data_IF_193566310051
#
_entry.id   IF_193566310051
#
_cell.length_a   1.000
_cell.length_b   1.000
_cell.length_c   1.000
_cell.angle_alpha   90.00
_cell.angle_beta   90.00
_cell.angle_gamma   90.00
#
_symmetry.space_group_name_H-M   'P 1'
#
loop_
_entity.id
_entity.type
_entity.pdbx_description
1 polymer ?
#
# COMPACT_ATOMS: atom_id res chain seq x y z
N UNK A 1 -16.76 7.86 13.98
CA UNK A 1 -16.16 6.76 12.82
C UNK A 1 -17.71 6.18 13.10
N UNK A 2 -18.02 6.06 12.16
CA UNK A 2 -19.41 5.30 11.71
C UNK A 2 -19.26 3.62 11.78
N UNK A 3 -19.97 2.64 12.44
CA UNK A 3 -19.96 1.64 12.50
C UNK A 3 -20.06 0.94 11.42
N UNK A 4 -18.95 0.23 10.70
CA UNK A 4 -19.03 -0.60 9.92
C UNK A 4 -19.60 -2.45 10.02
N UNK A 5 -20.37 -2.72 9.15
CA UNK A 5 -20.97 -3.90 9.30
C UNK A 5 -20.88 -4.11 7.74
N UNK A 6 -19.81 -5.20 8.05
CA UNK A 6 -19.20 -6.41 6.93
C UNK A 6 -19.73 -7.93 6.80
N UNK A 7 -20.79 -8.24 7.90
CA UNK A 7 -21.33 -9.79 7.36
C UNK A 7 -22.82 -9.77 7.96
N UNK A 8 -23.80 -9.92 7.32
CA UNK A 8 -24.76 -10.50 7.21
C UNK A 8 -25.62 -10.70 8.71
N UNK A 9 -24.74 -11.11 9.49
CA UNK A 9 -25.05 -11.68 10.98
C UNK A 9 -25.15 -10.60 11.87
N UNK A 10 -24.11 -9.61 11.48
CA UNK A 10 -23.90 -8.31 12.54
C UNK A 10 -24.68 -7.68 11.84
N UNK A 11 -25.34 -7.37 10.39
CA UNK A 11 -26.47 -6.55 10.19
C UNK A 11 -28.19 -7.10 10.56
N UNK A 12 -28.14 -9.04 11.18
CA UNK A 12 -29.24 -9.07 11.52
C UNK A 12 -29.45 -9.21 12.83
N UNK A 13 -28.12 -8.82 13.56
CA UNK A 13 -27.99 -8.98 15.08
C UNK A 13 -28.40 -7.39 15.92
N UNK A 14 -27.92 -6.41 14.95
CA UNK A 14 -28.40 -5.33 15.45
C UNK A 14 -29.20 -4.97 15.49
N UNK A 15 -29.92 -3.76 16.27
CA UNK A 15 -30.58 -3.08 17.03
C UNK A 15 -31.28 -1.56 16.49
N UNK A 16 -30.35 -1.19 16.07
CA UNK A 16 -30.48 0.01 15.17
C UNK A 16 -29.23 0.15 14.37
N UNK A 17 -29.00 0.63 13.13
CA UNK A 17 -28.31 1.24 12.21
C UNK A 17 -28.28 2.44 11.57
N UNK A 18 -28.75 3.34 12.00
CA UNK A 18 -28.70 4.97 12.08
C UNK A 18 -27.10 5.13 11.54
N UNK A 19 -26.88 6.18 10.60
CA UNK A 19 -25.46 5.92 10.95
C UNK A 19 -24.53 4.89 10.21
N UNK A 20 -24.77 3.55 10.18
CA UNK A 20 -24.00 2.82 9.94
C UNK A 20 -23.50 2.46 8.50
N UNK A 21 -22.79 2.23 8.22
CA UNK A 21 -21.83 1.76 6.90
C UNK A 21 -22.23 -0.30 6.41
N UNK A 22 -23.13 -0.61 6.00
CA UNK A 22 -23.23 -1.69 5.05
C UNK A 22 -22.51 -1.89 4.26
N UNK A 23 -21.53 -2.94 4.09
CA UNK A 23 -20.68 -3.19 2.80
C UNK A 23 -20.58 -4.25 1.95
N UNK A 24 -20.63 -4.70 0.69
CA UNK A 24 -21.23 -5.97 0.27
C UNK A 24 -22.00 -7.32 0.52
N UNK A 25 -23.09 -6.79 1.34
CA UNK A 25 -23.56 -7.57 1.89
C UNK A 25 -24.67 -8.23 0.90
N UNK A 26 -25.50 -9.31 0.78
CA UNK A 26 -26.44 -10.53 0.29
C UNK A 26 -27.27 -10.06 1.24
N UNK A 27 -28.38 -9.46 1.12
CA UNK A 27 -29.44 -8.79 2.39
C UNK A 27 -30.90 -9.09 1.62
N UNK A 28 -30.76 -9.53 0.33
CA UNK A 28 -31.87 -9.66 -0.40
C UNK A 28 -33.16 -10.93 0.66
N UNK A 29 -32.41 -12.03 0.91
CA UNK A 29 -33.17 -12.46 2.55
C UNK A 29 -33.69 -12.02 3.65
N UNK A 30 -33.03 -10.63 4.13
CA UNK A 30 -33.15 -10.04 5.04
C UNK A 30 -34.33 -9.15 5.48
N UNK A 31 -35.18 -8.87 6.47
CA UNK A 31 -36.13 -7.74 6.89
C UNK A 31 -35.34 -7.40 7.67
N UNK A 32 -34.57 -6.15 7.21
CA UNK A 32 -34.19 -5.50 8.64
C UNK A 32 -35.48 -4.24 8.83
N UNK A 33 -35.81 -4.49 10.15
CA UNK A 33 -36.96 -3.79 10.86
C UNK A 33 -36.39 -2.87 11.80
N UNK A 34 -35.24 -2.34 11.68
CA UNK A 34 -34.27 -1.33 12.69
C UNK A 34 -34.16 -0.49 12.36
N UNK A 35 -34.09 0.75 13.17
CA UNK A 35 -33.53 2.03 12.40
C UNK A 35 -32.88 2.46 11.57
N UNK A 36 -32.87 3.11 10.58
CA UNK A 36 -31.55 2.84 9.26
C UNK A 36 -31.40 4.34 8.89
N UNK A 37 -31.84 5.73 9.65
CA UNK A 37 -31.74 6.68 9.11
C UNK A 37 -30.11 7.20 9.11
N UNK A 38 -29.91 7.33 7.91
CA UNK A 38 -28.55 8.16 7.56
C UNK A 38 -27.85 7.02 7.09
N UNK A 39 -28.04 5.60 7.36
CA UNK A 39 -27.22 4.53 7.19
C UNK A 39 -27.11 4.49 5.39
N UNK A 40 -25.50 3.80 5.34
CA UNK A 40 -25.07 4.01 4.05
C UNK A 40 -24.90 2.47 3.64
N UNK A 41 -25.37 2.15 2.36
CA UNK A 41 -25.20 0.56 1.55
C UNK A 41 -24.43 1.02 0.52
N UNK A 42 -23.33 0.17 0.66
CA UNK A 42 -22.25 0.07 -0.27
C UNK A 42 -22.49 -1.40 -1.00
N UNK A 43 -22.85 -1.20 -2.64
CA UNK A 43 -22.55 -2.81 -3.12
C UNK A 43 -23.87 -3.89 -2.25
N UNK A 44 -24.52 -3.56 -1.85
CA UNK A 44 -25.43 -4.36 -0.91
C UNK A 44 -26.73 -4.94 -1.50
N UNK A 45 -26.61 -6.14 -1.90
CA UNK A 45 -28.13 -6.78 -2.68
C UNK A 45 -29.29 -6.27 -1.45
N UNK A 46 -30.22 -5.92 -1.91
CA UNK A 46 -31.78 -5.62 -0.87
C UNK A 46 -33.22 -6.18 -1.78
N UNK A 47 -33.79 -7.03 -0.79
CA UNK A 47 -35.43 -7.19 -1.81
C UNK A 47 -35.72 -6.02 -1.93
N UNK A 48 -37.21 -6.08 -3.22
CA UNK A 48 -37.78 -4.46 -3.01
C UNK A 48 -38.38 -3.52 -2.27
N UNK A 49 -38.73 -4.98 -1.29
CA UNK A 49 -39.35 -4.37 0.34
C UNK A 49 -38.38 -3.50 1.09
N UNK A 50 -37.10 -3.85 1.17
CA UNK A 50 -35.97 -3.71 2.16
C UNK A 50 -35.67 -2.06 1.62
N UNK A 51 -35.58 -2.16 0.40
CA UNK A 51 -34.98 -1.31 -0.33
C UNK A 51 -36.05 -0.32 -0.01
N UNK A 52 -37.13 -0.12 -0.49
CA UNK A 52 -37.85 1.02 -0.38
C UNK A 52 -38.25 1.39 1.11
N UNK A 53 -38.01 0.16 2.03
CA UNK A 53 -37.90 0.95 3.27
C UNK A 53 -36.39 1.68 3.89
N UNK A 54 -35.43 1.29 3.37
CA UNK A 54 -34.22 1.76 3.22
C UNK A 54 -34.13 3.55 2.55
N UNK A 55 -35.01 3.36 2.09
CA UNK A 55 -34.75 4.84 0.88
C UNK A 55 -35.74 5.77 1.68
N UNK A 56 -36.91 4.97 1.99
CA UNK A 56 -37.56 5.71 3.13
C UNK A 56 -37.35 6.53 4.59
N UNK A 57 -36.46 5.84 4.86
CA UNK A 57 -36.00 5.77 6.38
C UNK A 57 -34.72 7.12 5.68
N UNK A 58 -34.44 7.47 4.43
CA UNK A 58 -33.10 8.57 4.34
C UNK A 58 -31.57 7.73 4.35
N UNK A 59 -31.70 6.41 4.44
CA UNK A 59 -30.58 5.60 4.01
C UNK A 59 -30.19 6.12 2.26
N UNK A 60 -28.88 5.93 2.14
CA UNK A 60 -28.09 6.27 0.75
C UNK A 60 -27.74 4.69 0.24
N UNK A 61 -28.28 4.41 -0.52
CA UNK A 61 -27.91 2.99 -1.12
C UNK A 61 -26.93 2.98 -2.76
N UNK A 62 -25.79 2.39 -2.88
CA UNK A 62 -24.97 2.66 -3.83
C UNK A 62 -24.84 1.39 -4.41
N UNK A 63 -25.06 1.07 -5.59
CA UNK A 63 -25.19 -0.27 -6.18
C UNK A 63 -23.97 -1.00 -6.55
N UNK A 64 -24.25 -2.15 -6.29
CA UNK A 64 -23.04 -3.24 -7.08
C UNK A 64 -22.72 -2.79 -8.86
N UNK A 65 -21.37 -2.36 -8.95
CA UNK A 65 -21.16 -1.92 -10.64
C UNK A 65 -20.73 -2.83 -11.56
N UNK A 66 -21.81 -3.07 -12.24
CA UNK A 66 -22.22 -4.61 -13.05
C UNK A 66 -20.49 -4.38 -13.89
N UNK A 67 -20.02 -5.70 -14.70
CA UNK A 67 -19.24 -5.63 -15.36
C UNK A 67 -17.99 -5.32 -14.75
N UNK A 68 -17.08 -5.18 -13.68
CA UNK A 68 -15.98 -4.89 -13.45
C UNK A 68 -15.14 -6.27 -12.69
N UNK A 69 -13.72 -6.36 -12.83
CA UNK A 69 -13.24 -7.34 -12.62
C UNK A 69 -12.12 -6.84 -10.84
N UNK A 70 -13.39 -5.99 -10.09
CA UNK A 70 -12.46 -5.92 -9.20
C UNK A 70 -13.74 -5.28 -8.40
N UNK A 71 -13.50 -5.14 -7.00
CA UNK A 71 -14.56 -4.88 -5.64
C UNK A 71 -14.50 -3.43 -5.74
N UNK A 72 -15.25 -2.72 -5.90
CA UNK A 72 -15.52 -1.04 -5.72
C UNK A 72 -15.38 -0.53 -4.39
N UNK A 73 -16.57 -1.51 -3.21
CA UNK A 73 -16.14 -0.75 -2.02
C UNK A 73 -15.29 -1.84 -0.87
N UNK A 74 -14.59 -2.07 -1.10
CA UNK A 74 -13.39 -3.08 -0.47
C UNK A 74 -13.35 -2.25 1.29
N UNK A 75 -13.33 -3.56 2.34
CA UNK A 75 -13.39 -3.42 4.19
C UNK A 75 -11.84 -3.64 4.15
N UNK A 76 -11.00 -3.64 3.15
CA UNK A 76 -9.64 -4.56 3.62
C UNK A 76 -8.61 -4.11 2.25
N UNK A 77 -7.75 -4.07 2.48
CA UNK A 77 -6.21 -4.39 1.52
C UNK A 77 -6.62 -5.54 0.45
N UNK A 78 -5.77 -5.61 -0.23
CA UNK A 78 -5.47 -6.92 -1.21
C UNK A 78 -4.32 -7.67 -0.49
N UNK A 79 -4.63 -9.14 -0.44
CA UNK A 79 -3.68 -9.62 -0.29
C UNK A 79 -2.72 -10.17 -1.56
N UNK A 80 -1.39 -10.73 -2.19
CA UNK A 80 -0.54 -11.53 -2.34
C UNK A 80 -1.30 -12.56 -3.46
N UNK A 81 -1.74 -13.57 -2.23
CA UNK A 81 -2.78 -14.45 -2.84
C UNK A 81 -3.91 -14.28 -3.25
N UNK A 82 -4.79 -13.07 -3.37
CA UNK A 82 -5.71 -12.87 -3.60
C UNK A 82 -5.16 -11.91 -5.09
N UNK A 83 -4.28 -11.09 -5.32
CA UNK A 83 -4.00 -10.70 -6.66
C UNK A 83 -3.49 -11.61 -7.42
N UNK A 84 -3.38 -12.41 -7.51
CA UNK A 84 -2.61 -13.63 -8.09
C UNK A 84 -3.38 -15.12 -8.09
N UNK A 85 -4.48 -14.86 -8.02
CA UNK A 85 -5.26 -15.62 -7.32
C UNK A 85 -5.78 -16.35 -9.42
N UNK A 86 -5.44 -17.92 -8.99
CA UNK A 86 -5.03 -18.80 -10.11
C UNK A 86 -4.04 -18.60 -10.88
N UNK A 87 -2.77 -18.36 -10.46
CA UNK A 87 -1.49 -18.52 -10.85
C UNK A 87 -0.84 -19.67 -10.64
N UNK A 88 -0.52 -20.71 -11.50
CA UNK A 88 0.61 -21.64 -11.65
C UNK A 88 1.74 -21.72 -12.00
N UNK A 89 2.74 -21.69 -10.57
CA UNK A 89 4.37 -21.65 -11.37
C UNK A 89 4.77 -22.27 -11.95
N UNK A 90 4.23 -23.42 -12.75
CA UNK A 90 4.31 -24.31 -13.74
C UNK A 90 3.86 -23.87 -14.94
N UNK A 91 3.48 -22.83 -15.18
CA UNK A 91 2.44 -22.21 -16.03
C UNK A 91 2.75 -21.19 -15.88
N UNK A 92 4.25 -20.63 -16.44
CA UNK A 92 4.45 -18.80 -16.23
C UNK A 92 3.15 -17.76 -16.69
N UNK A 93 3.04 -18.49 -18.04
CA UNK A 93 1.99 -17.50 -19.01
C UNK A 93 0.42 -17.37 -18.07
N UNK A 94 -0.16 -18.09 -16.76
CA UNK A 94 -1.01 -18.15 -15.95
C UNK A 94 -1.54 -16.54 -15.69
N UNK A 95 0.02 -16.36 -15.28
CA UNK A 95 -0.26 -14.70 -14.64
C UNK A 95 -1.30 -13.61 -15.47
N UNK A 96 -1.79 -14.27 -16.95
CA UNK A 96 -2.17 -13.29 -17.26
C UNK A 96 -3.85 -13.35 -16.99
N UNK A 97 -4.04 -14.19 -16.38
CA UNK A 97 -5.47 -14.89 -16.15
C UNK A 97 -6.35 -14.28 -14.80
N UNK A 98 -5.11 -13.63 -13.88
CA UNK A 98 -4.74 -13.35 -12.26
C UNK A 98 -5.63 -12.04 -12.55
N UNK A 99 -6.22 -11.42 -11.04
CA UNK A 99 -7.39 -10.90 -10.92
C UNK A 99 -6.21 -9.53 -11.47
N UNK A 100 -5.00 -9.39 -10.67
CA UNK A 100 -4.25 -8.08 -10.75
C UNK A 100 -4.13 -8.06 -12.37
N UNK A 101 -3.75 -8.39 -13.02
CA UNK A 101 -3.38 -8.28 -14.71
C UNK A 101 -4.64 -8.23 -15.61
N UNK A 102 -5.67 -8.80 -14.77
CA UNK A 102 -7.28 -8.55 -15.80
C UNK A 102 -7.64 -7.28 -14.84
N UNK A 103 -7.14 -6.67 -13.93
CA UNK A 103 -7.74 -5.01 -13.26
C UNK A 103 -6.59 -4.61 -14.19
N UNK A 104 -5.15 -4.62 -14.39
CA UNK A 104 -5.10 -3.63 -15.19
C UNK A 104 -5.41 -3.25 -16.44
N UNK A 105 -5.52 -4.55 -17.21
CA UNK A 105 -5.79 -4.85 -18.80
C UNK A 105 -7.27 -3.88 -19.05
N UNK A 106 -8.39 -3.94 -17.82
CA UNK A 106 -9.74 -3.12 -17.75
C UNK A 106 -9.34 -2.39 -18.04
N UNK A 107 -8.39 -1.33 -16.80
CA UNK A 107 -8.44 0.09 -16.69
C UNK A 107 -7.58 0.92 -17.73
N UNK A 108 -6.83 0.32 -18.38
CA UNK A 108 -5.81 0.55 -19.55
C UNK A 108 -6.83 0.57 -21.22
N UNK A 109 -8.38 0.11 -20.79
CA UNK A 109 -8.80 -0.39 -22.07
C UNK A 109 -9.55 0.94 -22.10
N UNK A 110 -9.98 1.54 -20.30
CA UNK A 110 -10.61 2.61 -20.87
C UNK A 110 -9.78 3.61 -21.17
N UNK A 111 -8.27 4.11 -21.02
CA UNK A 111 -7.72 4.81 -21.48
C UNK A 111 -7.47 6.21 -20.58
N UNK A 112 -7.25 7.89 -21.22
CA UNK A 112 -7.40 8.82 -20.58
C UNK A 112 -8.47 9.59 -20.14
N UNK A 113 -9.32 9.09 -20.96
CA UNK A 113 -10.96 9.61 -20.96
C UNK A 113 -12.12 8.26 -20.86
N UNK A 114 -11.89 7.55 -19.80
CA UNK A 114 -12.76 6.60 -19.28
C UNK A 114 -14.46 7.03 -19.06
N UNK A 115 -14.95 5.89 -19.61
CA UNK A 115 -16.39 5.97 -19.24
C UNK A 115 -16.70 6.67 -17.89
N UNK A 116 -17.64 7.19 -17.37
CA UNK A 116 -18.24 8.47 -16.19
C UNK A 116 -18.17 6.90 -15.15
N UNK A 117 -18.89 5.80 -15.17
CA UNK A 117 -19.34 5.18 -14.53
C UNK A 117 -18.23 3.87 -14.12
N UNK A 118 -17.27 4.05 -15.39
CA UNK A 118 -16.08 3.44 -14.24
C UNK A 118 -15.01 4.43 -14.20
N UNK A 119 -14.70 5.34 -14.58
CA UNK A 119 -13.90 7.04 -13.76
C UNK A 119 -14.40 7.10 -12.30
N UNK A 120 -15.77 7.05 -11.90
CA UNK A 120 -16.24 6.95 -10.34
C UNK A 120 -15.95 5.44 -9.65
N UNK A 121 -16.21 4.66 -10.52
CA UNK A 121 -16.09 3.29 -9.80
C UNK A 121 -14.22 3.14 -9.31
N UNK A 122 -13.46 3.37 -10.15
CA UNK A 122 -11.78 3.62 -9.69
C UNK A 122 -11.62 4.46 -8.77
N UNK A 123 -12.85 5.41 -8.83
CA UNK A 123 -12.20 6.51 -7.58
C UNK A 123 -13.06 6.28 -6.04
N UNK A 124 -13.86 5.64 -6.45
CA UNK A 124 -14.48 4.73 -5.33
C UNK A 124 -13.97 3.52 -4.26
N UNK A 125 -13.05 2.92 -5.32
CA UNK A 125 -12.31 1.81 -4.88
C UNK A 125 -11.05 2.37 -4.29
N UNK A 126 -10.67 3.75 -4.94
CA UNK A 126 -9.37 4.06 -4.37
C UNK A 126 -9.42 5.22 -3.10
N UNK A 127 -10.61 5.50 -2.99
CA UNK A 127 -11.14 5.81 -1.61
C UNK A 127 -11.54 4.85 -0.05
N UNK A 128 -11.83 3.48 -0.73
CA UNK A 128 -12.23 2.29 0.12
C UNK A 128 -10.59 2.10 0.44
N UNK A 129 -9.99 1.58 -0.37
CA UNK A 129 -8.54 1.55 -0.03
C UNK A 129 -7.51 2.19 0.51
N UNK A 130 -7.62 3.74 1.00
CA UNK A 130 -7.89 4.33 2.14
C UNK A 130 -7.89 4.47 3.20
N UNK A 131 -9.26 4.26 3.00
CA UNK A 131 -9.91 3.96 4.51
C UNK A 131 -9.44 2.64 5.22
N UNK A 132 -9.55 1.27 4.24
CA UNK A 132 -8.79 0.82 4.74
C UNK A 132 -7.14 0.45 5.09
N UNK A 133 -6.46 0.88 4.63
CA UNK A 133 -5.09 1.62 4.50
C UNK A 133 -4.96 1.82 5.95
N UNK A 134 -6.13 3.07 6.31
CA UNK A 134 -5.51 3.82 7.92
C UNK A 134 -6.12 3.16 8.93
N UNK A 135 -7.35 2.50 8.35
CA UNK A 135 -7.54 1.37 9.50
C UNK A 135 -6.16 0.17 10.21
N UNK A 136 -5.80 0.02 9.21
CA UNK A 136 -4.98 -1.18 9.14
C UNK A 136 -3.71 -0.28 10.06
N UNK A 137 -3.47 0.51 9.55
CA UNK A 137 -2.30 1.75 10.59
C UNK A 137 -2.79 1.98 11.59
N UNK A 138 -3.89 2.62 11.90
CA UNK A 138 -4.84 2.71 13.50
C UNK A 138 -4.36 1.56 14.28
N UNK A 139 -3.98 0.09 14.16
CA UNK A 139 -3.87 -1.04 14.73
C UNK A 139 -2.26 -1.02 14.75
N UNK A 140 -1.12 -0.58 13.90
CA UNK A 140 0.22 -1.34 13.92
C UNK A 140 0.18 -0.41 15.31
N UNK A 141 1.31 -0.88 15.92
CA UNK A 141 2.60 -0.48 17.40
C UNK A 141 2.75 0.49 17.42
N UNK A 142 3.67 0.90 16.16
CA UNK A 142 4.44 2.04 16.17
C UNK A 142 4.35 2.70 14.91
N UNK A 143 4.35 3.89 14.77
CA UNK A 143 3.80 4.53 13.78
C UNK A 143 4.82 4.16 12.72
N UNK A 144 3.87 4.07 11.51
CA UNK A 144 4.80 3.06 10.45
C UNK A 144 6.25 4.06 9.50
N UNK A 145 6.92 2.86 8.67
CA UNK A 145 8.25 3.62 8.20
C UNK A 145 7.87 3.36 7.09
N UNK A 146 8.20 4.63 6.13
CA UNK A 146 8.29 4.22 4.56
C UNK A 146 10.04 4.22 3.59
N UNK A 147 10.17 3.28 3.06
CA UNK A 147 11.62 2.73 1.95
C UNK A 147 10.74 3.25 0.90
N UNK A 148 11.53 4.51 0.42
CA UNK A 148 11.60 5.05 -0.84
C UNK A 148 12.82 4.86 -1.71
N UNK A 149 12.83 3.92 -3.18
CA UNK A 149 13.97 3.19 -3.60
C UNK A 149 13.96 3.00 -5.30
N UNK A 150 14.45 2.88 -5.55
CA UNK A 150 14.49 2.55 -7.46
C UNK A 150 14.09 1.31 -7.51
N UNK A 151 13.33 0.92 -8.67
CA UNK A 151 13.06 -0.24 -8.92
C UNK A 151 13.51 -1.08 -9.69
N UNK A 152 14.73 -0.99 -10.04
CA UNK A 152 15.66 -1.39 -10.88
C UNK A 152 16.95 -2.13 -10.54
N UNK A 153 16.46 -2.45 -9.25
CA UNK A 153 17.23 -3.40 -8.67
C UNK A 153 17.07 -4.64 -8.83
N UNK A 154 18.04 -5.58 -9.45
CA UNK A 154 18.12 -6.86 -9.94
C UNK A 154 18.44 -7.56 -8.51
N UNK A 155 17.77 -8.65 -8.29
CA UNK A 155 17.68 -10.03 -7.53
C UNK A 155 18.90 -10.56 -6.85
N UNK A 156 19.93 -10.14 -7.83
CA UNK A 156 21.47 -10.78 -7.85
C UNK A 156 22.42 -9.68 -7.33
N UNK A 157 21.89 -8.41 -6.69
CA UNK A 157 22.86 -7.44 -7.12
C UNK A 157 23.35 -6.94 -5.82
N UNK A 158 24.33 -6.80 -5.32
CA UNK A 158 25.03 -6.09 -3.90
C UNK A 158 23.69 -4.96 -3.45
N UNK A 159 23.54 -4.01 -4.19
CA UNK A 159 22.50 -3.01 -3.98
C UNK A 159 20.67 -3.69 -3.25
N UNK A 160 20.30 -4.79 -4.16
CA UNK A 160 19.23 -5.81 -3.39
C UNK A 160 19.24 -5.95 -2.21
N UNK A 161 20.68 -7.34 -1.89
CA UNK A 161 20.82 -7.53 -0.74
C UNK A 161 21.27 -6.35 0.20
N UNK A 162 21.72 -5.36 0.33
CA UNK A 162 21.46 -4.07 1.12
C UNK A 162 20.65 -3.88 1.34
N UNK A 163 19.53 -3.46 0.62
CA UNK A 163 17.98 -3.65 1.12
C UNK A 163 17.34 -4.01 1.62
N UNK A 164 17.80 -5.64 1.68
CA UNK A 164 17.14 -7.00 2.29
C UNK A 164 17.90 -7.02 3.68
N UNK A 165 19.00 -6.16 4.02
CA UNK A 165 19.35 -5.71 5.61
C UNK A 165 18.88 -4.86 5.85
N UNK A 166 18.62 -3.64 5.13
CA UNK A 166 17.84 -2.40 5.84
C UNK A 166 16.78 -3.10 6.70
N UNK A 167 15.59 -4.07 5.24
CA UNK A 167 14.11 -4.07 5.71
C UNK A 167 14.56 -5.43 7.34
N UNK A 168 15.42 -6.20 7.36
CA UNK A 168 15.76 -6.74 7.96
C UNK A 168 15.81 -6.01 9.64
N UNK A 169 16.97 -5.23 9.30
CA UNK A 169 16.71 -4.14 10.73
C UNK A 169 16.03 -3.60 11.36
N UNK A 170 14.98 -3.20 10.20
CA UNK A 170 13.31 -2.52 10.31
C UNK A 170 12.19 -3.48 10.87
N UNK A 171 12.49 -4.89 10.39
CA UNK A 171 11.80 -6.08 10.77
C UNK A 171 11.98 -6.44 12.06
N UNK A 172 13.45 -6.51 12.59
CA UNK A 172 14.23 -6.49 13.84
C UNK A 172 13.95 -5.64 15.16
N UNK A 173 13.77 -4.17 14.21
CA UNK A 173 13.57 -3.36 15.12
C UNK A 173 12.01 -2.53 15.69
N UNK A 174 10.61 -3.59 15.00
CA UNK A 174 9.73 -3.93 15.17
C UNK A 174 8.63 -2.65 14.60
N UNK A 175 9.23 -2.35 13.37
CA UNK A 175 8.41 -1.74 12.72
C UNK A 175 7.60 -2.37 11.28
N UNK A 176 6.30 -1.46 11.44
CA UNK A 176 5.63 -1.97 9.96
C UNK A 176 5.93 -0.46 8.95
N UNK A 177 6.50 -1.68 7.57
CA UNK A 177 7.21 -0.85 6.66
C UNK A 177 6.58 -0.49 5.55
N UNK A 178 6.35 0.34 4.95
CA UNK A 178 5.59 0.60 3.71
C UNK A 178 6.74 0.75 2.92
N UNK A 179 6.49 0.64 1.69
CA UNK A 179 7.16 0.80 -0.30
C UNK A 179 6.32 0.98 -1.32
N UNK A 180 6.88 1.51 -1.88
CA UNK A 180 5.68 1.64 -3.17
C UNK A 180 5.05 0.29 -3.70
N UNK A 181 5.42 -0.57 -3.29
CA UNK A 181 4.88 -2.14 -3.40
C UNK A 181 5.09 -2.98 -5.25
N UNK A 182 6.46 -2.27 -5.46
CA UNK A 182 6.49 -3.11 -6.93
C UNK A 182 8.17 -3.46 -6.48
N UNK A 183 8.90 -3.80 -7.78
CA UNK A 183 10.50 -4.99 -7.88
C UNK A 183 11.69 -4.17 -7.09
N UNK A 184 12.42 -4.48 -7.11
CA UNK A 184 14.04 -3.53 -6.67
C UNK A 184 13.92 -3.68 -4.90
N UNK A 185 14.06 -2.19 -4.92
CA UNK A 185 14.53 -1.83 -3.06
C UNK A 185 12.49 -2.40 -2.46
N UNK A 186 11.79 -1.88 -3.48
CA UNK A 186 10.31 -1.80 -2.87
C UNK A 186 9.90 -3.36 -2.52
N UNK A 187 10.55 -4.21 -3.41
CA UNK A 187 10.91 -5.69 -3.01
C UNK A 187 11.94 -6.38 -1.94
N UNK A 188 12.96 -5.83 -2.00
CA UNK A 188 13.70 -6.70 -0.84
C UNK A 188 13.69 -6.05 0.52
N UNK A 189 13.49 -5.00 0.21
CA UNK A 189 13.10 -4.20 2.07
C UNK A 189 12.16 -5.05 2.81
N UNK A 190 10.69 -5.56 2.34
CA UNK A 190 9.69 -6.50 2.55
C UNK A 190 9.84 -7.80 3.28
N UNK A 191 11.05 -8.11 1.98
CA UNK A 191 11.43 -9.36 2.32
C UNK A 191 12.56 -9.59 3.30
N UNK A 192 13.44 -8.31 3.23
CA UNK A 192 14.09 -8.34 4.68
C UNK A 192 12.98 -8.32 6.33
N UNK A 193 12.11 -7.65 6.05
CA UNK A 193 10.98 -7.32 7.32
C UNK A 193 10.79 -8.91 7.22
N UNK A 194 10.51 -9.74 6.42
CA UNK A 194 9.82 -10.75 6.74
C UNK A 194 10.40 -12.21 6.94
N UNK A 195 11.80 -11.99 6.45
CA UNK A 195 13.29 -13.17 6.71
C UNK A 195 14.11 -12.72 7.01
N UNK A 196 14.35 -11.73 7.32
CA UNK A 196 15.97 -11.55 7.68
C UNK A 196 16.88 -11.59 6.62
N UNK A 197 18.05 -11.54 6.76
CA UNK A 197 18.63 -12.11 5.61
C UNK A 197 19.29 -13.64 5.58
N UNK A 198 18.52 -14.19 4.52
CA UNK A 198 18.74 -15.39 3.87
C UNK A 198 19.41 -15.92 2.45
N UNK A 199 20.74 -16.25 2.97
CA UNK A 199 21.13 -16.29 1.48
C UNK A 199 21.03 -17.42 0.40
N UNK A 200 19.90 -18.25 1.08
CA UNK A 200 19.36 -19.37 0.04
C UNK A 200 17.75 -18.75 -0.65
N UNK A 201 17.08 -18.13 0.23
CA UNK A 201 16.34 -17.35 -0.59
C UNK A 201 16.69 -16.79 -1.53
N UNK A 202 17.69 -15.61 -1.41
CA UNK A 202 18.31 -14.91 -2.12
C UNK A 202 19.27 -14.96 -3.04
N UNK A 203 19.53 -16.21 -3.26
CA UNK A 203 20.10 -17.00 -4.43
C UNK A 203 18.71 -18.08 -5.34
N UNK A 204 18.27 -18.13 -4.58
CA UNK A 204 16.92 -18.57 -5.18
C UNK A 204 16.23 -17.93 -6.20
N UNK A 205 16.09 -16.42 -5.39
CA UNK A 205 15.47 -14.84 -6.39
C UNK A 205 16.07 -14.90 -7.48
N UNK A 206 17.82 -14.99 -7.34
CA UNK A 206 18.37 -14.44 -8.44
C UNK A 206 18.48 -14.88 -9.53
N UNK A 207 17.84 -16.12 -9.49
CA UNK A 207 17.54 -16.41 -10.65
C UNK A 207 16.89 -16.23 -11.62
N UNK A 208 15.57 -15.34 -10.82
CA UNK A 208 14.70 -14.95 -12.01
C UNK A 208 14.96 -13.17 -11.51
N UNK A 209 16.13 -12.53 -11.75
CA UNK A 209 16.71 -11.56 -11.43
C UNK A 209 15.81 -10.23 -11.97
N UNK A 210 15.46 -10.19 -12.83
CA UNK A 210 14.43 -8.93 -13.17
C UNK A 210 12.86 -9.45 -13.85
N UNK A 211 12.26 -9.13 -14.09
CA UNK A 211 10.48 -8.97 -14.39
C UNK A 211 11.00 -8.67 -15.71
N UNK A 212 10.31 -8.85 -16.81
CA UNK A 212 10.01 -8.75 -18.57
C UNK A 212 8.67 -7.58 -18.44
N UNK A 213 7.84 -7.53 -19.75
CA UNK A 213 6.95 -6.92 -19.84
C UNK A 213 5.81 -7.83 -20.18
N UNK A 214 5.70 -8.64 -20.43
CA UNK A 214 4.60 -10.00 -21.01
C UNK A 214 4.53 -10.17 -20.00
N UNK A 215 3.44 -11.44 -19.76
CA UNK A 215 2.76 -12.35 -18.79
C UNK A 215 3.34 -13.40 -18.21
N UNK A 216 4.45 -13.89 -19.03
CA UNK A 216 5.38 -15.08 -19.12
C UNK A 216 6.48 -14.59 -18.06
N UNK A 217 7.15 -13.64 -18.63
CA UNK A 217 8.35 -12.89 -18.06
C UNK A 217 7.93 -12.38 -16.30
N UNK A 218 6.61 -12.01 -16.27
CA UNK A 218 6.44 -11.79 -14.97
C UNK A 218 5.82 -12.66 -13.95
N UNK A 219 5.41 -13.53 -14.64
CA UNK A 219 5.12 -15.12 -14.35
C UNK A 219 6.14 -15.66 -13.62
N UNK A 220 7.35 -16.18 -14.50
CA UNK A 220 8.74 -17.08 -14.12
C UNK A 220 9.17 -15.66 -12.90
N UNK A 221 9.06 -14.38 -13.31
CA UNK A 221 9.52 -13.53 -11.43
C UNK A 221 9.16 -13.55 -10.52
N UNK A 222 7.39 -14.08 -10.59
CA UNK A 222 6.51 -14.47 -9.24
C UNK A 222 6.82 -15.56 -9.15
N UNK A 223 7.18 -16.89 -9.99
CA UNK A 223 7.21 -18.39 -9.64
C UNK A 223 8.94 -18.44 -8.73
N UNK A 224 9.44 -17.43 -9.10
CA UNK A 224 11.09 -17.51 -8.44
C UNK A 224 10.78 -17.13 -6.82
N UNK A 225 9.63 -16.47 -6.47
CA UNK A 225 9.48 -16.25 -4.98
C UNK A 225 8.91 -17.34 -3.95
N UNK A 226 9.44 -17.59 -2.59
CA UNK A 226 9.25 -18.46 -1.53
C UNK A 226 7.95 -18.35 -1.39
N UNK A 227 7.01 -19.48 -1.01
CA UNK A 227 6.30 -19.43 0.62
C UNK A 227 7.05 -18.28 1.71
N UNK A 228 6.21 -17.24 2.27
CA UNK A 228 6.50 -16.52 3.00
C UNK A 228 5.69 -16.82 4.35
N UNK A 229 6.33 -16.22 5.48
CA UNK A 229 5.48 -16.82 7.02
C UNK A 229 4.62 -15.09 6.65
N UNK A 230 3.44 -15.38 7.36
CA UNK A 230 2.34 -14.39 7.39
C UNK A 230 1.97 -14.33 8.62
N UNK A 231 2.21 -12.69 9.01
CA UNK A 231 2.17 -12.61 10.30
C UNK A 231 0.40 -12.22 10.83
N UNK A 232 -0.08 -12.42 11.63
CA UNK A 232 -1.52 -11.69 12.41
C UNK A 232 -1.69 -10.44 11.98
N UNK A 233 -0.77 -9.54 12.45
CA UNK A 233 -0.85 -8.30 12.19
C UNK A 233 0.23 -8.13 10.76
N UNK A 234 0.00 -7.18 9.74
CA UNK A 234 0.81 -7.35 8.62
C UNK A 234 1.60 -6.44 8.99
N UNK A 235 2.73 -6.43 8.84
CA UNK A 235 4.41 -5.71 8.88
C UNK A 235 4.57 -4.99 7.79
N UNK A 236 4.39 -5.47 6.71
CA UNK A 236 4.25 -4.90 5.08
C UNK A 236 3.73 -4.72 4.43
N UNK A 237 3.49 -3.44 3.75
CA UNK A 237 2.49 -2.88 3.17
C UNK A 237 2.82 -2.28 1.76
N UNK A 238 2.65 -3.39 0.79
CA UNK A 238 2.97 -2.32 -0.64
C UNK A 238 1.90 -1.41 -0.77
N UNK A 239 2.40 -0.36 -1.65
CA UNK A 239 1.59 1.05 -2.57
C UNK A 239 1.50 1.12 -3.73
N UNK A 240 1.37 -0.13 -4.52
CA UNK A 240 1.22 -0.01 -5.67
C UNK A 240 0.45 0.61 -6.78
N UNK A 241 0.62 1.19 -7.66
CA UNK A 241 -0.73 1.37 -9.13
C UNK A 241 -1.11 0.51 -10.08
N UNK A 242 -2.06 0.56 -10.85
CA UNK A 242 -2.20 0.13 -11.79
C UNK A 242 -2.11 1.10 -13.23
N UNK A 243 -1.58 2.30 -12.71
CA UNK A 243 -1.52 3.53 -13.66
C UNK A 243 -0.50 3.73 -14.32
N UNK A 244 0.94 2.90 -14.06
CA UNK A 244 1.98 2.95 -14.54
C UNK A 244 1.63 1.55 -15.44
N UNK A 245 2.60 1.46 -16.44
CA UNK A 245 2.84 0.13 -17.22
C UNK A 245 2.60 -1.04 -16.30
N UNK A 246 2.55 -2.21 -16.70
CA UNK A 246 2.38 -3.39 -15.43
C UNK A 246 3.40 -3.96 -14.62
N UNK A 247 3.92 -2.78 -13.40
CA UNK A 247 4.49 -3.41 -12.45
C UNK A 247 3.54 -4.28 -11.67
N UNK A 248 4.56 -5.68 -11.67
CA UNK A 248 3.25 -6.13 -10.45
C UNK A 248 3.56 -6.20 -9.43
N UNK A 249 2.29 -6.52 -8.70
CA UNK A 249 2.09 -6.29 -6.69
C UNK A 249 3.83 -7.04 -6.49
N UNK A 250 4.61 -6.67 -5.58
CA UNK A 250 5.76 -7.54 -4.50
C UNK A 250 5.07 -8.34 -3.62
N UNK A 251 5.43 -9.87 -4.09
CA UNK A 251 5.14 -11.01 -3.64
C UNK A 251 5.49 -10.89 -1.93
N UNK A 252 6.67 -10.41 -1.47
CA UNK A 252 6.77 -9.76 -0.15
C UNK A 252 6.18 -8.96 0.30
N UNK A 253 5.35 -8.31 -0.41
CA UNK A 253 4.39 -7.43 0.93
C UNK A 253 2.97 -8.31 1.49
N UNK A 254 2.68 -8.37 2.65
CA UNK A 254 1.82 -8.78 3.22
C UNK A 254 0.39 -8.67 2.88
N UNK A 255 0.65 -7.31 2.78
CA UNK A 255 -0.90 -6.12 1.78
C UNK A 255 -0.64 -5.08 1.07
N UNK A 256 -1.52 -5.32 0.12
CA UNK A 256 -1.59 -4.14 -0.70
C UNK A 256 -2.60 -2.89 -0.86
N UNK A 257 -2.22 -1.58 -0.70
CA UNK A 257 -3.26 -0.51 -0.95
C UNK A 257 -2.80 -0.09 -2.12
N UNK A 258 -3.68 -1.14 -3.37
CA UNK A 258 -3.14 -0.62 -4.68
C UNK A 258 -4.38 0.41 -5.31
N UNK A 259 -3.42 1.27 -5.68
CA UNK A 259 -4.71 2.24 -6.43
C UNK A 259 -4.99 2.26 -7.82
N UNK A 260 -5.69 3.16 -8.43
CA UNK A 260 -5.92 3.48 -10.13
C UNK A 260 -5.20 4.67 -9.95
N UNK A 261 -5.52 6.20 -9.13
CA UNK A 261 -5.25 7.05 -9.39
C UNK A 261 -3.86 7.27 -8.76
N UNK A 262 -2.36 7.55 -9.34
CA UNK A 262 -1.35 7.65 -9.45
C UNK A 262 -1.25 8.81 -8.42
N UNK A 263 -1.94 10.10 -8.17
CA UNK A 263 -1.73 11.06 -7.98
C UNK A 263 -1.85 10.57 -6.48
N UNK A 264 -2.89 9.76 -5.93
CA UNK A 264 -3.55 9.98 -4.33
C UNK A 264 -2.47 8.45 -3.55
N UNK A 265 -1.62 7.82 -4.55
CA UNK A 265 -0.78 6.65 -4.45
C UNK A 265 0.80 7.40 -3.81
N UNK A 266 1.07 8.40 -4.68
CA UNK A 266 2.31 8.72 -4.39
C UNK A 266 2.45 10.03 -3.03
N UNK A 267 1.22 10.70 -2.80
CA UNK A 267 1.18 11.46 -1.87
C UNK A 267 1.08 10.64 -1.04
N UNK A 268 -0.34 9.33 -1.01
CA UNK A 268 -0.94 8.60 0.50
C UNK A 268 0.60 8.20 0.90
N UNK A 269 1.03 7.23 0.10
CA UNK A 269 2.26 6.87 0.85
C UNK A 269 3.20 7.50 1.75
N UNK A 270 3.78 9.16 1.44
CA UNK A 270 4.58 9.69 2.27
C UNK A 270 3.27 10.25 3.33
N UNK A 271 2.25 10.47 3.04
CA UNK A 271 1.35 10.98 4.21
C UNK A 271 1.07 10.26 5.15
N UNK A 272 1.17 9.12 5.00
CA UNK A 272 0.84 7.84 5.80
C UNK A 272 2.22 7.21 6.39
N UNK A 273 3.47 8.08 5.80
CA UNK A 273 4.62 7.38 6.61
C UNK A 273 5.25 7.84 8.20
N UNK A 274 4.01 8.23 8.74
CA UNK A 274 4.45 9.30 10.39
C UNK A 274 5.39 8.77 11.02
N UNK A 275 6.13 7.80 11.24
CA UNK A 275 7.16 7.21 11.65
C UNK A 275 8.48 7.67 11.37
N UNK A 276 8.46 8.06 9.86
CA UNK A 276 9.74 8.91 9.02
C UNK A 276 9.80 7.99 7.58
N UNK A 277 10.76 8.60 6.82
CA UNK A 277 11.29 7.99 5.48
C UNK A 277 12.72 7.78 5.61
N UNK A 278 12.99 6.39 5.03
CA UNK A 278 14.34 5.84 4.37
C UNK A 278 14.28 6.01 2.61
N UNK A 279 14.99 6.80 2.30
CA UNK A 279 15.44 7.17 1.02
C UNK A 279 16.65 6.57 0.80
N UNK A 280 16.84 5.76 -0.24
CA UNK A 280 17.69 4.81 -0.79
C UNK A 280 18.41 5.42 -2.30
N UNK A 281 19.46 5.06 -2.80
CA UNK A 281 19.51 5.97 -4.02
C UNK A 281 18.59 5.59 -5.17
N UNK A 282 18.06 6.67 -5.57
CA UNK A 282 16.63 6.52 -7.07
C UNK A 282 17.02 7.37 -7.95
N UNK A 283 16.18 7.81 -8.63
CA UNK A 283 15.76 8.70 -9.43
C UNK A 283 14.89 10.08 -9.50
N UNK A 284 14.34 10.43 -10.42
CA UNK A 284 13.86 11.29 -10.56
C UNK A 284 12.44 11.43 -9.28
N UNK A 285 11.69 9.99 -9.81
CA UNK A 285 10.66 10.07 -8.35
C UNK A 285 11.31 9.96 -7.26
N UNK A 286 12.74 8.97 -6.81
CA UNK A 286 12.90 9.38 -5.81
C UNK A 286 13.14 10.48 -4.98
N UNK A 287 13.84 11.78 -6.24
CA UNK A 287 14.18 13.28 -5.83
C UNK A 287 12.89 13.82 -5.37
N UNK A 288 11.59 13.54 -6.13
CA UNK A 288 10.34 14.12 -6.07
C UNK A 288 9.65 13.44 -4.68
N UNK A 289 9.77 12.56 -4.20
CA UNK A 289 9.15 11.70 -2.86
C UNK A 289 9.83 12.95 -1.77
N UNK A 290 11.08 12.88 -1.53
CA UNK A 290 12.21 13.77 -1.27
C UNK A 290 11.59 15.16 -0.55
N UNK A 291 11.41 15.78 -1.27
CA UNK A 291 10.41 17.48 -1.32
C UNK A 291 9.40 17.23 -0.97
N UNK A 292 8.50 15.95 -1.26
CA UNK A 292 7.15 15.97 -1.21
C UNK A 292 7.22 15.80 0.50
N UNK A 293 7.70 14.94 0.82
CA UNK A 293 7.86 14.45 2.39
C UNK A 293 8.88 15.71 2.96
N UNK A 294 9.61 16.97 2.82
CA UNK A 294 10.05 17.88 3.15
C UNK A 294 9.01 18.99 3.44
N UNK A 295 8.34 19.10 1.98
CA UNK A 295 6.85 20.25 1.83
C UNK A 295 6.28 19.72 3.60
N UNK A 296 5.62 18.68 3.26
CA UNK A 296 4.44 18.22 4.57
C UNK A 296 5.42 18.30 6.02
N UNK A 297 6.52 18.24 5.94
CA UNK A 297 7.17 18.69 7.50
C UNK A 297 7.31 19.62 7.46
N UNK A 298 7.99 21.04 6.62
CA UNK A 298 7.70 21.88 6.61
C UNK A 298 6.60 22.84 6.92
N UNK A 299 5.51 22.31 6.41
CA UNK A 299 4.07 22.66 7.37
C UNK A 299 3.32 22.52 8.32
N UNK A 300 3.95 21.08 8.23
CA UNK A 300 3.24 19.58 9.73
C UNK A 300 1.79 19.89 9.49
N UNK A 301 1.73 19.55 7.76
CA UNK A 301 0.57 18.86 7.19
C UNK A 301 -0.28 18.15 7.65
N UNK A 302 0.85 16.97 8.34
CA UNK A 302 0.66 15.13 8.36
C UNK A 302 0.81 15.46 10.09
N UNK A 303 0.96 16.30 11.14
CA UNK A 303 1.26 16.01 12.40
C UNK A 303 3.01 16.71 12.53
N UNK A 304 3.33 16.49 13.56
CA UNK A 304 5.33 16.53 14.17
C UNK A 304 5.72 16.08 12.92
N UNK A 305 7.17 16.77 12.50
CA UNK A 305 7.88 16.79 11.64
C UNK A 305 8.85 15.41 11.79
N UNK A 306 8.44 14.49 10.65
CA UNK A 306 8.61 13.04 10.85
C UNK A 306 10.58 12.60 10.26
N UNK A 307 10.98 12.12 10.72
CA UNK A 307 12.28 11.90 10.12
C UNK A 307 12.65 11.40 8.99
N UNK A 308 13.63 11.80 8.53
CA UNK A 308 13.81 11.97 7.17
C UNK A 308 15.53 11.42 6.76
N UNK A 309 15.59 10.37 6.80
CA UNK A 309 16.70 9.67 6.32
C UNK A 309 17.43 8.97 4.91
N UNK A 310 18.74 9.63 4.91
CA UNK A 310 19.32 9.85 3.34
C UNK A 310 20.25 8.58 3.12
N UNK A 311 20.20 7.04 3.28
CA UNK A 311 20.58 6.36 2.56
C UNK A 311 22.11 6.18 1.56
N UNK A 312 23.22 6.33 1.79
CA UNK A 312 24.28 6.24 0.75
C UNK A 312 24.80 8.05 0.52
N UNK A 313 25.52 7.76 1.71
CA UNK A 313 25.80 9.41 1.60
C UNK A 313 26.21 10.19 0.64
N UNK A 314 26.91 9.94 -0.34
CA UNK A 314 27.91 10.03 -1.58
C UNK A 314 26.84 10.59 -2.00
N UNK A 315 26.17 9.66 -2.57
CA UNK A 315 25.01 10.02 -3.37
C UNK A 315 23.98 11.03 -3.19
N UNK A 316 23.52 11.00 -1.91
CA UNK A 316 22.76 12.32 -1.65
C UNK A 316 23.46 13.97 -1.27
N UNK A 317 25.13 13.43 -0.69
CA UNK A 317 25.41 14.79 -0.84
C UNK A 317 26.35 15.57 -2.15
N UNK A 318 26.73 14.58 -2.72
CA UNK A 318 27.36 14.79 -3.96
C UNK A 318 26.77 14.71 -5.59
N UNK A 319 26.09 13.87 -5.39
CA UNK A 319 25.77 13.24 -7.08
C UNK A 319 24.51 13.79 -7.22
N UNK A 320 23.40 13.27 -6.01
CA UNK A 320 22.06 13.92 -6.21
C UNK A 320 21.96 15.09 -4.70
N UNK A 321 22.38 16.07 -4.86
CA UNK A 321 22.78 16.60 -4.00
C UNK A 321 21.24 17.21 -2.90
N UNK A 322 20.25 16.28 -2.56
CA UNK A 322 19.03 16.84 -2.39
C UNK A 322 18.96 16.90 -0.92
N UNK A 323 20.32 16.31 0.44
CA UNK A 323 20.14 16.05 1.33
C UNK A 323 20.41 17.38 1.96
N UNK A 324 21.64 18.18 1.41
CA UNK A 324 22.34 19.72 1.45
C UNK A 324 21.14 20.31 1.10
N UNK A 325 20.48 20.41 0.31
CA UNK A 325 19.29 21.49 0.25
C UNK A 325 18.66 21.55 1.28
N UNK A 326 17.60 20.40 1.06
CA UNK A 326 16.64 20.00 2.26
C UNK A 326 17.52 20.05 3.96
N UNK A 327 18.43 20.14 4.09
CA UNK A 327 18.97 20.48 5.70
C UNK A 327 19.24 21.91 5.43
N UNK A 328 19.53 22.94 4.23
CA UNK A 328 19.25 24.25 4.18
C UNK A 328 17.86 24.67 4.80
N UNK A 329 16.63 24.37 4.30
CA UNK A 329 15.61 24.44 4.01
C UNK A 329 14.98 24.57 5.31
N UNK A 330 15.68 23.11 6.36
CA UNK A 330 15.13 23.33 7.38
C UNK A 330 15.89 23.91 8.71
N UNK A 331 16.68 24.50 8.61
CA UNK A 331 17.93 25.33 9.86
C UNK A 331 16.81 26.37 10.26
N UNK A 332 17.01 25.94 11.72
CA UNK A 332 16.15 26.77 12.61
C UNK A 332 14.76 26.18 12.96
N UNK A 333 14.04 25.23 12.53
CA UNK A 333 12.95 24.72 12.49
C UNK A 333 13.37 23.23 13.23
N UNK A 334 11.86 22.67 13.52
CA UNK A 334 12.51 21.47 14.05
C UNK A 334 12.26 20.20 13.68
N UNK A 335 12.25 20.48 12.13
CA UNK A 335 12.44 18.90 10.76
C UNK A 335 14.30 19.02 10.68
N UNK A 336 14.73 20.20 11.49
CA UNK A 336 16.77 19.98 11.70
C UNK A 336 16.95 18.62 11.86
N UNK A 337 16.19 18.73 13.44
CA UNK A 337 16.69 17.71 13.96
C UNK A 337 16.49 15.98 13.81
N UNK A 338 15.88 16.23 12.29
CA UNK A 338 15.06 14.88 12.45
C UNK A 338 15.86 14.30 10.87
N UNK A 339 16.72 15.26 10.08
CA UNK A 339 17.68 14.77 8.78
C UNK A 339 18.45 14.08 9.39
N UNK A 340 18.61 13.04 8.97
CA UNK A 340 20.36 12.08 8.94
C UNK A 340 20.29 11.79 7.61
N UNK A 341 21.89 11.37 7.33
CA UNK A 341 22.98 11.15 5.82
C UNK A 341 23.66 10.22 6.83
N UNK A 342 23.51 8.99 6.39
CA UNK A 342 24.18 8.11 6.71
C UNK A 342 24.81 6.75 5.57
N UNK A 343 25.34 5.98 6.06
CA UNK A 343 26.01 4.24 4.82
C UNK A 343 25.34 3.50 6.39
N UNK A 344 25.24 3.45 7.27
CA UNK A 344 24.65 2.86 8.22
C UNK A 344 23.38 2.43 8.62
N UNK A 345 22.79 1.15 8.19
CA UNK A 345 21.12 1.62 8.67
C UNK A 345 21.10 0.92 9.72
N UNK A 346 21.69 0.84 10.70
CA UNK A 346 21.57 1.08 12.52
C UNK A 346 21.39 2.31 12.43
N UNK A 347 21.93 3.10 12.25
CA UNK A 347 22.09 4.91 12.55
C UNK A 347 20.59 5.29 12.49
N UNK A 348 20.12 4.66 11.12
CA UNK A 348 18.66 4.98 10.46
C UNK A 348 17.87 4.60 11.58
N UNK A 349 17.69 3.03 11.84
CA UNK A 349 16.65 2.46 13.06
C UNK A 349 17.30 3.57 14.26
N UNK A 350 18.23 3.96 14.59
CA UNK A 350 18.23 4.61 15.97
C UNK A 350 17.65 5.99 15.93
N UNK A 351 17.52 6.25 14.96
CA UNK A 351 17.29 7.85 14.42
C UNK A 351 15.45 7.60 14.52
N UNK A 352 14.99 6.58 13.37
CA UNK A 352 13.52 6.04 13.87
C UNK A 352 13.16 6.02 15.30
N UNK A 353 13.67 4.89 16.24
CA UNK A 353 13.34 4.21 17.60
C UNK A 353 13.18 5.65 18.50
N UNK A 354 14.26 6.36 17.83
CA UNK A 354 14.32 7.48 19.49
C UNK A 354 13.08 8.98 18.54
N UNK A 355 13.02 8.71 17.53
CA UNK A 355 11.31 9.46 17.50
C UNK A 355 10.08 9.17 17.41
N UNK A 356 9.96 7.89 17.73
CA UNK A 356 9.09 6.96 18.08
C UNK A 356 8.54 6.94 19.44
N UNK A 357 9.89 6.96 20.26
CA UNK A 357 9.68 7.11 21.68
C UNK A 357 9.40 8.16 22.19
N UNK A 358 9.86 9.77 21.41
CA UNK A 358 9.11 10.95 21.30
C UNK A 358 7.89 11.30 21.47
N UNK A 359 7.67 10.46 20.48
CA UNK A 359 5.68 10.68 20.06
C UNK A 359 4.51 10.10 20.26
N UNK A 360 5.30 8.41 21.08
CA UNK A 360 4.21 7.34 21.57
C UNK A 360 4.21 7.83 22.94
#
# INVERSE_FOLDING_TARGET
MREEIVTVEQARSAQDLRGAVLVNLDLSGEELRVPLDGALFLGCSLSPSARRRAEAAGALLFPTIPDLPHDVYRSHLYTAPELFAGFDPAAPESYADTPDHRIYLHSRRQGHHPDPLHALAERLHDHAITEALDDLLARVPSPPVAVMGGHALGRGTDGYRRAVELGATLGEAGFTVLTGGGPGAMEAVPLGVRVGVDDAVLADLAKAPTFGHDARSIGEWIAAFPELPVAELPRTIGVPTWFYGHEPPNPACEVHAKYFANSVREEGLLTVATGGVVYTPGSAGTVQEVFQDYTQNHYGSVGPAAPMVFLGARFWTEEVPAAPLVRNLARGREAERWILVTDDPAEAVELLRKYAAEIG
#
